data_IF_873353665036
#
_entry.id   IF_873353665036
#
_cell.length_a   1.000
_cell.length_b   1.000
_cell.length_c   1.000
_cell.angle_alpha   90.00
_cell.angle_beta   90.00
_cell.angle_gamma   90.00
#
_symmetry.space_group_name_H-M   'P 1'
#
loop_
_entity.id
_entity.type
_entity.pdbx_description
1 polymer ?
#
# COMPACT_ATOMS: atom_id res chain seq x y z
N UNK A 1 -6.54 -6.16 11.64
CA UNK A 1 -7.43 -5.23 10.61
C UNK A 1 -8.68 -4.35 11.68
N UNK A 2 -9.75 -4.83 12.05
CA UNK A 2 -10.68 -4.53 12.83
C UNK A 2 -10.72 -3.56 13.98
N UNK A 3 -9.28 -3.99 14.64
CA UNK A 3 -9.02 -3.13 15.63
C UNK A 3 -8.35 -1.31 15.31
N UNK A 4 -8.04 -1.21 14.26
CA UNK A 4 -7.05 -0.26 13.12
C UNK A 4 -8.34 0.65 13.40
N UNK A 5 -9.39 0.33 12.75
CA UNK A 5 -10.05 0.85 11.52
C UNK A 5 -11.60 1.28 13.00
N UNK A 6 -11.15 1.04 13.84
CA UNK A 6 -12.35 0.82 15.11
C UNK A 6 -11.48 1.94 16.33
N UNK A 7 -10.24 2.79 15.78
CA UNK A 7 -9.72 3.19 16.66
C UNK A 7 -10.26 4.90 16.36
N UNK A 8 -10.52 5.50 17.00
CA UNK A 8 -10.65 7.24 17.01
C UNK A 8 -9.32 8.30 16.06
N UNK A 9 -8.01 7.65 15.67
CA UNK A 9 -7.55 8.27 14.61
C UNK A 9 -7.34 8.60 13.49
N UNK A 10 -6.68 9.33 13.13
CA UNK A 10 -6.98 10.38 12.56
C UNK A 10 -7.13 9.68 11.00
N UNK A 11 -7.49 10.14 9.65
CA UNK A 11 -8.27 9.29 8.58
C UNK A 11 -6.85 9.35 7.72
N UNK A 12 -5.89 9.93 7.83
CA UNK A 12 -4.53 10.34 7.31
C UNK A 12 -3.75 8.53 8.24
N UNK A 13 -3.36 8.64 9.41
CA UNK A 13 -2.99 7.55 9.78
C UNK A 13 -3.50 6.38 9.64
N UNK A 14 -4.83 6.05 9.14
CA UNK A 14 -5.54 4.67 9.24
C UNK A 14 -4.96 4.73 7.27
N UNK A 15 -4.95 5.64 6.19
CA UNK A 15 -4.96 5.62 5.34
C UNK A 15 -2.88 4.85 4.99
N UNK A 16 -2.09 5.95 5.90
CA UNK A 16 -1.05 5.54 6.13
C UNK A 16 -0.87 3.44 6.13
N UNK A 17 -1.51 3.54 7.42
CA UNK A 17 -1.53 1.97 8.07
C UNK A 17 -1.75 0.73 5.97
N UNK A 18 -2.85 1.03 5.63
CA UNK A 18 -3.40 0.64 4.50
C UNK A 18 -2.28 0.49 3.66
N UNK A 19 -2.05 1.80 3.13
CA UNK A 19 -0.75 1.80 1.82
C UNK A 19 0.72 0.90 2.61
N UNK A 20 0.97 1.05 3.84
CA UNK A 20 2.23 -0.30 4.26
C UNK A 20 1.76 -1.44 3.72
N UNK A 21 0.88 -1.80 4.16
CA UNK A 21 0.26 -3.47 4.21
C UNK A 21 -0.09 -3.64 2.93
N UNK A 22 -0.50 -2.86 1.92
CA UNK A 22 -0.81 -2.88 0.51
C UNK A 22 0.57 -3.37 -0.37
N UNK A 23 1.76 -2.19 0.69
CA UNK A 23 3.11 -2.33 -0.35
C UNK A 23 3.61 -3.78 0.41
N UNK A 24 3.63 -4.41 1.17
CA UNK A 24 3.96 -5.37 2.06
C UNK A 24 3.53 -6.54 0.99
N UNK A 25 2.35 -6.71 1.04
CA UNK A 25 1.52 -7.14 -0.27
C UNK A 25 2.54 -7.64 -1.49
N UNK A 26 2.36 -6.68 -2.09
CA UNK A 26 2.81 -6.34 -3.27
C UNK A 26 4.68 -7.20 -3.39
N UNK A 27 4.88 -6.99 -2.34
CA UNK A 27 6.42 -7.22 -1.75
C UNK A 27 6.54 -9.05 -1.89
N UNK A 28 4.50 -8.89 -1.64
CA UNK A 28 5.24 -10.72 -1.45
C UNK A 28 4.54 -11.55 -3.07
N UNK A 29 3.76 -10.85 -3.27
CA UNK A 29 3.58 -11.22 -4.49
C UNK A 29 4.79 -11.11 -5.68
N UNK A 30 5.43 -9.98 -5.73
CA UNK A 30 6.74 -9.94 -7.03
C UNK A 30 7.68 -11.10 -6.41
N UNK A 31 7.87 -11.34 -5.22
CA UNK A 31 9.08 -12.25 -4.30
C UNK A 31 8.72 -13.63 -4.96
N UNK A 32 7.15 -13.92 -4.64
CA UNK A 32 6.63 -15.11 -5.41
C UNK A 32 6.10 -15.66 -6.50
N UNK A 33 6.25 -14.22 -7.52
CA UNK A 33 5.56 -14.66 -8.81
C UNK A 33 7.04 -15.06 -9.55
N UNK A 34 6.80 -15.85 -10.30
CA UNK A 34 7.89 -16.45 -11.33
C UNK A 34 7.56 -16.17 -12.83
N UNK A 35 7.03 -14.94 -12.98
CA UNK A 35 6.43 -14.53 -14.21
C UNK A 35 7.03 -13.19 -14.68
N UNK A 36 7.24 -12.53 -15.92
CA UNK A 36 7.78 -11.25 -16.41
C UNK A 36 6.51 -10.48 -16.60
N UNK A 37 5.28 -10.81 -16.54
CA UNK A 37 4.28 -9.94 -16.80
C UNK A 37 3.98 -9.68 -15.59
N UNK A 38 3.87 -10.64 -14.57
CA UNK A 38 3.31 -10.67 -13.01
C UNK A 38 4.45 -9.40 -12.76
N UNK A 39 5.62 -9.46 -12.58
CA UNK A 39 6.81 -8.18 -12.30
C UNK A 39 6.91 -7.38 -13.02
N UNK A 40 6.38 -7.07 -13.72
CA UNK A 40 5.80 -5.32 -14.63
C UNK A 40 4.46 -5.16 -13.73
N UNK A 41 3.30 -5.46 -13.46
CA UNK A 41 2.61 -5.05 -12.87
C UNK A 41 2.86 -5.02 -11.65
N UNK A 42 3.81 -5.80 -10.71
CA UNK A 42 4.18 -5.18 -9.84
C UNK A 42 4.84 -4.02 -9.37
N UNK A 43 5.42 -3.26 -10.33
CA UNK A 43 6.34 -2.36 -10.37
C UNK A 43 5.34 -0.99 -10.76
N UNK A 44 4.32 -1.46 -11.40
CA UNK A 44 3.15 -0.32 -11.59
C UNK A 44 2.18 -0.08 -10.10
N UNK A 45 1.87 -0.96 -9.79
CA UNK A 45 1.15 -1.05 -8.50
C UNK A 45 1.75 -0.30 -7.33
N UNK A 46 3.50 -0.62 -7.08
CA UNK A 46 4.61 -0.06 -6.09
C UNK A 46 4.25 2.01 -6.96
N UNK A 47 4.58 1.88 -8.06
CA UNK A 47 4.63 3.15 -8.01
C UNK A 47 3.06 4.13 -8.25
N UNK A 48 1.92 2.89 -8.16
CA UNK A 48 0.51 3.73 -7.40
C UNK A 48 0.51 3.84 -5.92
N UNK A 49 1.19 2.74 -5.36
CA UNK A 49 1.09 2.95 -4.09
C UNK A 49 2.07 4.14 -3.21
N UNK A 50 3.13 4.59 -4.08
CA UNK A 50 3.72 6.02 -3.46
C UNK A 50 3.55 6.84 -3.94
N UNK A 51 2.14 7.24 -5.07
CA UNK A 51 1.61 8.08 -5.46
C UNK A 51 0.22 8.23 -4.03
N UNK A 52 -0.15 7.21 -3.58
CA UNK A 52 -0.96 7.24 -2.87
C UNK A 52 -0.52 7.77 -1.31
N UNK A 53 0.62 7.09 -0.99
CA UNK A 53 1.20 7.63 0.34
C UNK A 53 1.38 9.71 -0.14
N UNK A 54 2.09 9.96 -0.95
CA UNK A 54 2.21 11.27 -1.53
C UNK A 54 0.97 12.04 -1.17
N UNK A 55 -0.34 11.55 -1.72
CA UNK A 55 -1.56 12.26 -1.63
C UNK A 55 -1.89 12.21 0.01
N UNK A 56 -1.87 11.08 1.00
CA UNK A 56 -2.74 10.90 1.59
C UNK A 56 -1.26 12.05 2.99
N UNK A 57 0.21 12.21 2.67
CA UNK A 57 0.31 13.58 3.64
C UNK A 57 0.29 15.08 2.91
N UNK A 58 -0.09 14.65 1.76
CA UNK A 58 -0.77 16.53 1.78
C UNK A 58 -2.06 16.85 2.18
N UNK A 59 -2.58 15.60 2.76
CA UNK A 59 -4.10 16.00 3.21
C UNK A 59 -4.11 15.88 5.12
N UNK A 60 -2.85 15.56 5.41
CA UNK A 60 -2.27 16.05 7.29
C UNK A 60 -1.72 17.41 7.12
#
# INVERSE_FOLDING_TARGET
FDQIMRGGDSVGRKLEFVTQEMFRETNTIGSKANDAEIACHVVEIKAAIERMREMIQNIE
#
